data_IF_418130840790
#
_entry.id   IF_418130840790
#
_cell.length_a   1.000
_cell.length_b   1.000
_cell.length_c   1.000
_cell.angle_alpha   90.00
_cell.angle_beta   90.00
_cell.angle_gamma   90.00
#
_symmetry.space_group_name_H-M   'P 1'
#
loop_
_entity.id
_entity.type
_entity.pdbx_description
1 polymer ?
#
# COMPACT_ATOMS: atom_id res chain seq x y z
N UNK A 1 -18.71 -2.50 20.91
CA UNK A 1 -17.73 -1.58 19.94
C UNK A 1 -16.26 -2.48 19.78
N UNK A 2 -15.92 -2.90 19.17
CA UNK A 2 -14.77 -3.80 19.04
C UNK A 2 -13.30 -2.35 18.74
N UNK A 3 -12.54 -3.05 19.20
CA UNK A 3 -11.74 -2.28 19.67
C UNK A 3 -10.65 -1.97 18.53
N UNK A 4 -10.20 -0.69 18.11
CA UNK A 4 -9.15 -0.71 17.39
C UNK A 4 -8.48 -2.03 16.71
N UNK A 5 -9.44 -2.35 14.99
CA UNK A 5 -8.82 -3.34 14.85
C UNK A 5 -6.96 -3.58 14.48
N UNK A 6 -6.59 -2.45 14.21
CA UNK A 6 -5.10 -1.80 13.54
C UNK A 6 -4.45 -1.68 14.67
N UNK A 7 -2.94 -1.85 14.92
CA UNK A 7 -1.79 -1.21 15.73
C UNK A 7 -1.66 -0.03 15.57
N UNK A 8 -1.47 0.97 16.78
CA UNK A 8 -0.79 1.92 15.98
C UNK A 8 0.46 2.30 15.13
N UNK A 9 0.71 3.28 14.62
CA UNK A 9 1.92 3.85 13.68
C UNK A 9 2.92 3.56 15.47
N UNK A 10 4.38 2.47 15.22
CA UNK A 10 5.24 2.68 16.21
C UNK A 10 6.00 4.11 16.35
N UNK A 11 6.01 4.63 17.35
CA UNK A 11 7.07 5.80 17.89
C UNK A 11 8.35 6.20 16.71
N UNK A 12 8.93 5.27 16.88
CA UNK A 12 9.83 5.16 15.44
C UNK A 12 9.51 5.81 14.15
N UNK A 13 8.35 5.63 13.72
CA UNK A 13 7.84 5.97 12.35
C UNK A 13 8.31 7.18 11.95
N UNK A 14 8.77 7.46 11.05
CA UNK A 14 9.02 9.20 10.25
C UNK A 14 7.16 9.44 10.17
N UNK A 15 7.10 10.37 10.52
CA UNK A 15 5.46 11.21 10.13
C UNK A 15 5.22 10.37 8.39
N UNK A 16 6.20 10.78 7.56
CA UNK A 16 5.37 9.87 5.93
C UNK A 16 5.24 8.73 6.21
N UNK A 17 5.91 7.84 7.00
CA UNK A 17 5.90 6.22 6.86
C UNK A 17 4.75 5.96 7.82
N UNK A 18 4.09 6.56 9.41
CA UNK A 18 2.72 6.80 9.84
C UNK A 18 1.68 7.07 9.33
N UNK A 19 2.09 7.73 7.95
CA UNK A 19 0.83 8.54 7.04
C UNK A 19 0.95 6.80 6.15
N UNK A 20 1.72 6.76 5.88
CA UNK A 20 1.83 5.33 4.79
C UNK A 20 0.70 4.51 5.15
N UNK A 21 1.18 4.02 6.39
CA UNK A 21 0.72 2.62 7.43
C UNK A 21 -0.80 2.79 7.46
N UNK A 22 -1.25 4.14 7.58
CA UNK A 22 -2.29 4.36 8.04
C UNK A 22 -3.22 4.48 6.75
N UNK A 23 -2.99 4.67 5.80
CA UNK A 23 -3.35 4.97 4.34
C UNK A 23 -3.75 3.23 3.91
N UNK A 24 -2.54 2.35 4.18
CA UNK A 24 -2.98 0.93 4.37
C UNK A 24 -3.98 0.38 5.07
N UNK A 25 -3.84 0.69 5.72
CA UNK A 25 -4.42 0.07 6.97
C UNK A 25 -6.38 0.67 6.75
N UNK A 26 -6.52 1.74 6.13
CA UNK A 26 -7.67 2.15 5.81
C UNK A 26 -7.89 2.12 4.14
N UNK A 27 -6.99 1.04 3.89
CA UNK A 27 -7.21 0.41 2.17
C UNK A 27 -7.34 1.83 1.06
N UNK A 28 -7.17 2.92 2.03
CA UNK A 28 -6.85 4.60 0.65
C UNK A 28 -5.74 4.68 0.19
N UNK A 29 -4.59 4.26 0.67
CA UNK A 29 -3.40 4.08 0.09
C UNK A 29 -3.80 4.17 -1.61
N UNK A 30 -2.63 5.74 -2.54
CA UNK A 30 -2.98 5.65 -3.66
C UNK A 30 -2.34 4.59 -5.15
N UNK A 31 -3.28 3.86 -5.37
CA UNK A 31 -3.66 3.12 -6.51
C UNK A 31 -4.11 3.85 -8.36
N UNK A 32 -3.43 2.97 -9.41
CA UNK A 32 -3.92 2.82 -10.72
C UNK A 32 -5.00 3.46 -10.77
N UNK A 33 -5.53 2.20 -10.48
CA UNK A 33 -6.91 1.88 -10.58
C UNK A 33 -8.06 2.49 -10.21
N UNK A 34 -8.03 3.37 -8.89
CA UNK A 34 -8.65 4.43 -8.62
C UNK A 34 -8.44 5.46 -8.95
N UNK A 35 -7.26 5.75 -9.48
CA UNK A 35 -6.44 7.57 -10.41
C UNK A 35 -7.06 7.39 -11.73
N UNK A 36 -7.19 5.94 -12.21
CA UNK A 36 -7.72 6.43 -13.53
C UNK A 36 -9.05 6.27 -13.89
N UNK A 37 -10.10 5.81 -12.81
CA UNK A 37 -10.96 6.28 -12.31
C UNK A 37 -11.73 7.73 -12.45
N UNK A 38 -10.94 8.44 -11.49
CA UNK A 38 -11.02 9.69 -11.14
C UNK A 38 -10.62 10.78 -11.79
N UNK A 39 -9.57 10.58 -12.67
CA UNK A 39 -9.01 11.65 -13.56
C UNK A 39 -8.18 10.59 -14.49
N UNK A 40 -9.17 9.95 -15.72
CA UNK A 40 -8.92 9.41 -16.69
C UNK A 40 -7.62 10.31 -17.81
N UNK A 41 -7.77 11.47 -17.77
CA UNK A 41 -7.06 12.64 -18.71
C UNK A 41 -5.55 12.30 -18.79
N UNK A 42 -4.94 12.27 -17.05
CA UNK A 42 -4.05 12.75 -16.59
C UNK A 42 -3.42 10.84 -16.36
N UNK A 43 -3.78 9.95 -15.81
CA UNK A 43 -3.67 8.41 -15.86
C UNK A 43 -4.62 7.76 -16.66
N UNK A 44 -3.80 7.51 -17.57
CA UNK A 44 -4.46 7.31 -19.04
C UNK A 44 -4.71 5.40 -18.60
N UNK A 45 -3.91 4.50 -18.22
CA UNK A 45 -3.51 3.61 -18.06
C UNK A 45 -3.48 2.77 -16.36
N UNK A 46 -4.34 1.56 -16.11
CA UNK A 46 -4.41 1.22 -14.75
C UNK A 46 -3.16 -0.02 -14.72
N UNK A 47 -2.85 -0.42 -15.89
CA UNK A 47 -2.25 -1.59 -15.90
C UNK A 47 -0.94 -1.62 -15.00
N UNK A 48 -0.98 -2.90 -13.67
CA UNK A 48 0.56 -3.35 -13.24
C UNK A 48 1.73 -2.76 -14.35
N UNK A 49 2.86 -2.15 -14.07
CA UNK A 49 4.58 -2.11 -14.55
C UNK A 49 4.77 -3.57 -14.86
N UNK A 50 4.40 -4.38 -13.69
CA UNK A 50 4.85 -6.07 -13.57
C UNK A 50 4.29 -6.79 -14.47
N UNK A 51 2.94 -7.07 -14.58
CA UNK A 51 2.56 -8.02 -14.43
C UNK A 51 1.09 -7.77 -15.69
N UNK A 52 0.92 -5.97 -16.16
CA UNK A 52 0.09 -6.17 -17.16
C UNK A 52 -1.35 -5.88 -15.85
N UNK A 53 -1.76 -6.70 -15.34
CA UNK A 53 -3.30 -6.68 -14.80
C UNK A 53 -3.65 -4.96 -14.25
N UNK A 54 -4.89 -4.78 -13.59
CA UNK A 54 -4.96 -4.01 -12.94
C UNK A 54 -4.58 -3.67 -11.90
N UNK A 55 -4.10 -2.74 -11.80
CA UNK A 55 -3.20 -1.98 -10.59
C UNK A 55 -4.28 -1.81 -9.15
N UNK A 56 -4.81 -2.54 -8.93
CA UNK A 56 -5.77 -2.33 -7.43
C UNK A 56 -4.73 -2.35 -6.12
N UNK A 57 -5.29 -1.77 -5.02
CA UNK A 57 -3.99 -1.78 -4.07
C UNK A 57 -4.17 -3.15 -3.28
N UNK A 58 -4.76 -3.99 -3.68
CA UNK A 58 -4.70 -5.94 -3.23
C UNK A 58 -3.65 -6.28 -4.03
N UNK A 59 -3.53 -6.21 -5.43
CA UNK A 59 -3.26 -6.73 -6.22
C UNK A 59 -1.32 -5.83 -6.27
N UNK A 60 -0.91 -4.66 -5.84
CA UNK A 60 0.14 -4.02 -5.95
C UNK A 60 0.39 -4.37 -4.25
N UNK A 61 -0.45 -5.13 -3.31
CA UNK A 61 0.63 -5.46 -1.93
C UNK A 61 0.58 -7.40 -1.84
N UNK A 62 -0.40 -7.65 -2.23
CA UNK A 62 -0.20 -9.01 -2.19
C UNK A 62 -0.63 -10.08 -2.77
N UNK A 63 -1.23 -10.00 -4.03
CA UNK A 63 -1.98 -10.53 -5.46
C UNK A 63 -0.86 -10.44 -6.55
N UNK A 64 0.26 -9.65 -6.62
CA UNK A 64 1.08 -9.73 -7.63
C UNK A 64 2.14 -10.06 -6.94
N UNK A 65 2.48 -11.99 -7.88
CA UNK A 65 3.60 -12.85 -7.50
C UNK A 65 4.69 -12.11 -8.07
N UNK A 66 4.34 -10.85 -9.04
CA UNK A 66 6.03 -10.36 -10.08
C UNK A 66 6.58 -9.92 -8.93
N UNK A 67 6.38 -9.19 -8.32
CA UNK A 67 7.11 -8.34 -7.61
C UNK A 67 7.31 -8.85 -5.97
N UNK A 68 6.43 -9.17 -5.48
CA UNK A 68 6.60 -9.54 -4.18
C UNK A 68 5.75 -11.58 -4.12
N UNK A 69 6.23 -11.91 -2.93
CA UNK A 69 5.84 -13.09 -2.82
C UNK A 69 3.74 -12.72 -2.41
N UNK A 70 3.18 -13.48 -3.47
CA UNK A 70 1.84 -13.49 -2.96
C UNK A 70 1.26 -13.91 -1.21
N UNK A 71 0.22 -13.27 -0.72
CA UNK A 71 -0.57 -13.57 0.41
C UNK A 71 -1.45 -13.47 0.18
N UNK A 72 -2.46 -14.19 1.39
CA UNK A 72 -4.07 -14.52 0.91
C UNK A 72 -4.31 -13.15 1.82
N UNK A 73 -5.65 -12.51 1.42
CA UNK A 73 -5.92 -11.58 2.20
C UNK A 73 -5.92 -11.14 3.91
N UNK A 74 -6.09 -12.82 4.70
CA UNK A 74 -5.64 -13.00 5.88
C UNK A 74 -4.49 -12.89 6.41
N UNK A 75 -3.38 -13.63 5.50
CA UNK A 75 -2.14 -13.14 5.99
C UNK A 75 -1.84 -11.73 5.79
N UNK A 76 -2.38 -10.97 5.05
CA UNK A 76 -2.32 -9.89 4.89
C UNK A 76 -2.40 -8.66 6.08
N UNK A 77 -3.62 -9.33 5.69
CA UNK A 77 -4.42 -8.46 7.59
C UNK A 77 -3.72 -8.68 8.55
N UNK A 78 -3.11 -9.76 8.95
CA UNK A 78 -2.27 -9.83 9.89
C UNK A 78 -0.75 -9.48 9.85
N UNK A 79 -0.05 -9.34 8.71
CA UNK A 79 0.70 -8.46 8.70
C UNK A 79 0.22 -7.24 9.24
N UNK A 80 -0.71 -6.38 8.74
CA UNK A 80 -0.97 -5.14 8.79
C UNK A 80 -1.13 -4.80 10.24
N UNK A 81 -2.05 -5.61 11.00
CA UNK A 81 -1.92 -5.64 12.60
C UNK A 81 -1.45 -5.42 13.12
N UNK A 82 0.40 -5.71 13.19
CA UNK A 82 1.27 -6.19 13.74
C UNK A 82 1.76 -4.73 14.48
N UNK A 83 2.07 -4.92 15.82
CA UNK A 83 2.51 -3.97 16.40
C UNK A 83 4.08 -3.71 16.01
N UNK A 84 5.06 -4.55 15.58
CA UNK A 84 6.39 -5.02 15.50
C UNK A 84 6.73 -3.94 14.24
N UNK A 85 7.72 -3.08 15.07
CA UNK A 85 8.60 -1.94 14.34
C UNK A 85 8.91 -2.30 12.35
N UNK A 86 9.58 -3.56 12.81
CA UNK A 86 10.13 -4.20 11.18
C UNK A 86 8.89 -4.49 10.61
N UNK A 87 8.07 -5.13 11.27
CA UNK A 87 6.67 -5.77 9.75
C UNK A 87 6.07 -4.16 9.61
N UNK A 88 6.18 -2.93 10.47
CA UNK A 88 5.42 -1.65 9.85
C UNK A 88 6.16 -1.19 8.68
N UNK A 89 7.79 -1.27 8.96
CA UNK A 89 8.67 -0.49 8.36
C UNK A 89 8.32 -1.54 6.73
N UNK A 90 8.63 -2.45 6.74
CA UNK A 90 8.42 -3.27 5.72
C UNK A 90 7.05 -2.98 4.89
N UNK A 91 5.84 -3.52 5.25
CA UNK A 91 4.90 -3.20 4.27
C UNK A 91 4.46 -1.91 4.14
N UNK A 92 4.95 -0.95 4.65
CA UNK A 92 5.24 0.98 4.36
C UNK A 92 6.10 0.90 3.15
N UNK A 93 7.16 0.04 3.12
CA UNK A 93 8.44 0.00 2.22
C UNK A 93 7.92 -0.55 1.21
N UNK A 94 7.25 -1.97 0.61
CA UNK A 94 6.41 -2.71 -0.07
C UNK A 94 5.68 -1.48 -1.29
N UNK A 95 4.88 -1.18 -0.40
CA UNK A 95 3.88 -0.26 -1.37
C UNK A 95 4.46 1.07 -1.85
N UNK A 96 5.59 1.78 -1.02
CA UNK A 96 6.37 2.47 -1.43
C UNK A 96 6.88 2.46 -2.76
N UNK A 97 8.00 0.43 -2.96
CA UNK A 97 8.31 0.26 -3.54
C UNK A 97 7.70 0.27 -5.08
N UNK A 98 6.44 -0.04 -5.08
CA UNK A 98 5.49 -0.28 -5.67
C UNK A 98 4.91 0.46 -6.71
N UNK A 99 4.87 2.03 -5.83
CA UNK A 99 4.26 3.46 -6.36
C UNK A 99 5.72 4.58 -6.70
N UNK A 100 6.66 4.05 -6.98
CA UNK A 100 8.05 4.33 -6.95
C UNK A 100 8.12 4.67 -8.51
N UNK A 101 8.40 5.71 -9.67
CA UNK A 101 8.17 6.21 -10.32
C UNK A 101 6.79 6.24 -11.09
N UNK A 102 5.54 5.97 -11.05
CA UNK A 102 4.64 6.19 -11.35
C UNK A 102 3.38 7.30 -11.08
N UNK A 103 4.57 8.24 -10.38
CA UNK A 103 3.85 9.54 -10.24
C UNK A 103 2.78 9.81 -9.52
N UNK A 104 2.38 8.87 -8.57
CA UNK A 104 0.93 8.84 -7.58
C UNK A 104 0.85 9.76 -6.49
N UNK A 105 0.44 10.19 -5.57
CA UNK A 105 0.08 11.61 -4.66
C UNK A 105 0.36 10.23 -3.24
N UNK A 106 1.45 9.66 -3.22
CA UNK A 106 2.12 8.97 -1.95
C UNK A 106 2.52 9.88 -1.33
N UNK A 107 3.12 9.77 0.02
CA UNK A 107 3.62 10.58 1.18
C UNK A 107 5.01 10.82 0.58
N UNK A 108 5.83 11.24 0.45
CA UNK A 108 6.74 11.65 0.61
C UNK A 108 8.08 11.23 1.63
N UNK A 109 8.76 10.64 1.61
CA UNK A 109 9.46 10.11 3.16
C UNK A 109 10.60 10.71 3.17
N UNK A 110 11.24 12.07 3.13
CA UNK A 110 12.47 12.83 3.03
C UNK A 110 12.64 13.43 4.39
#
# INVERSE_FOLDING_TARGET
MPRRVFSPPQPKLNRAQAVSLRLLQTGTYPCLAVLHEVYPDVYRDDACPSCGQTFTLAHMLWECGSAYPKFSKEEWDSLLSSPALDKQILEVRRARDRTAGLDLPVPTWD
#
